data_IF_437928963612
#
_entry.id   IF_437928963612
#
_cell.length_a   1.000
_cell.length_b   1.000
_cell.length_c   1.000
_cell.angle_alpha   90.00
_cell.angle_beta   90.00
_cell.angle_gamma   90.00
#
_symmetry.space_group_name_H-M   'P 1'
#
loop_
_entity.id
_entity.type
_entity.pdbx_description
1 polymer ?
#
# COMPACT_ATOMS: atom_id res chain seq x y z
N UNK A 1 -10.40 -13.82 -21.90
CA UNK A 1 -10.78 -12.85 -21.58
C UNK A 1 -9.89 -12.10 -20.82
N UNK A 2 -8.80 -11.49 -21.00
CA UNK A 2 -7.72 -10.65 -20.64
C UNK A 2 -8.47 -10.27 -19.49
N UNK A 3 -8.48 -10.59 -18.18
CA UNK A 3 -9.55 -9.75 -17.18
C UNK A 3 -8.83 -9.44 -15.87
N UNK A 4 -7.44 -9.85 -15.61
CA UNK A 4 -7.05 -9.72 -14.31
C UNK A 4 -6.61 -7.82 -14.03
N UNK A 5 -7.44 -7.71 -13.68
CA UNK A 5 -7.44 -5.67 -12.87
C UNK A 5 -7.60 -5.88 -12.10
N UNK A 6 -6.84 -4.13 -11.12
CA UNK A 6 -7.30 -4.09 -10.27
C UNK A 6 -8.36 -3.08 -9.92
N UNK A 7 -9.14 -2.96 -8.93
CA UNK A 7 -10.30 -1.74 -8.59
C UNK A 7 -9.94 -1.54 -7.19
N UNK A 8 -9.28 -0.29 -7.23
CA UNK A 8 -8.87 0.53 -6.59
C UNK A 8 -10.36 1.50 -5.42
N UNK A 9 -10.86 1.01 -4.14
CA UNK A 9 -11.84 1.90 -3.75
C UNK A 9 -11.30 2.71 -2.62
N UNK A 10 -11.99 3.65 -2.45
CA UNK A 10 -12.47 4.97 -0.90
C UNK A 10 -12.91 3.56 0.26
N UNK A 11 -12.63 4.37 1.49
CA UNK A 11 -13.23 3.30 2.71
C UNK A 11 -14.36 3.15 2.62
N UNK A 12 -15.03 1.55 2.54
CA UNK A 12 -16.36 1.14 2.36
C UNK A 12 -16.81 1.66 4.02
N UNK A 13 -17.80 2.56 4.37
CA UNK A 13 -18.41 2.59 5.45
C UNK A 13 -19.76 2.48 5.17
N UNK A 14 -20.23 2.94 3.54
CA UNK A 14 -21.48 2.41 2.97
C UNK A 14 -21.05 1.67 2.56
N UNK A 15 -20.89 0.17 2.37
CA UNK A 15 -20.14 -0.66 1.10
C UNK A 15 -21.15 -0.96 0.41
N UNK A 16 -20.54 -0.47 -0.99
CA UNK A 16 -20.91 -0.50 -2.29
C UNK A 16 -20.30 -1.56 -3.39
N UNK A 17 -19.76 -2.74 -2.58
CA UNK A 17 -18.95 -3.64 -3.18
C UNK A 17 -19.79 -4.61 -3.81
N UNK A 18 -20.83 -4.77 -3.40
CA UNK A 18 -21.83 -5.48 -4.17
C UNK A 18 -22.46 -4.97 -5.77
N UNK A 19 -22.31 -3.16 -6.01
CA UNK A 19 -22.34 -2.71 -6.84
C UNK A 19 -20.97 -2.95 -7.85
N UNK A 20 -19.85 -3.05 -7.04
CA UNK A 20 -18.94 -2.99 -8.21
C UNK A 20 -18.38 -4.66 -8.61
N UNK A 21 -18.92 -5.48 -7.75
CA UNK A 21 -19.02 -6.77 -8.13
C UNK A 21 -19.95 -7.10 -8.92
N UNK A 22 -21.43 -6.92 -9.23
CA UNK A 22 -22.15 -6.78 -10.28
C UNK A 22 -21.52 -6.15 -11.34
N UNK A 23 -21.17 -4.68 -11.26
CA UNK A 23 -20.47 -3.85 -12.80
C UNK A 23 -19.93 -4.66 -13.22
N UNK A 24 -18.74 -5.38 -12.84
CA UNK A 24 -17.68 -6.15 -13.06
C UNK A 24 -18.24 -7.64 -13.42
N UNK A 25 -19.03 -7.62 -13.52
CA UNK A 25 -20.01 -9.06 -13.94
C UNK A 25 -19.40 -10.58 -13.57
N UNK A 26 -18.45 -10.10 -12.24
CA UNK A 26 -18.19 -11.31 -11.36
C UNK A 26 -19.01 -11.96 -10.47
N UNK A 27 -19.37 -13.75 -10.83
CA UNK A 27 -19.71 -14.20 -9.86
C UNK A 27 -18.86 -15.08 -8.90
N UNK A 28 -18.29 -14.93 -8.56
CA UNK A 28 -17.36 -15.73 -7.77
C UNK A 28 -17.40 -17.08 -7.92
N UNK A 29 -16.65 -18.10 -7.09
CA UNK A 29 -16.69 -17.55 -5.81
C UNK A 29 -15.48 -16.84 -5.57
N UNK A 30 -15.16 -15.72 -4.83
CA UNK A 30 -14.21 -14.73 -3.94
C UNK A 30 -13.40 -15.16 -3.00
N UNK A 31 -12.52 -14.76 -3.18
CA UNK A 31 -11.40 -14.96 -1.78
C UNK A 31 -11.60 -13.71 -1.33
N UNK A 32 -11.59 -14.08 0.38
CA UNK A 32 -11.59 -12.41 0.72
C UNK A 32 -10.05 -12.44 1.77
N UNK A 33 -9.54 -11.30 1.60
CA UNK A 33 -8.42 -11.13 2.86
C UNK A 33 -8.96 -9.96 3.84
N UNK A 34 -8.78 -9.98 4.98
CA UNK A 34 -9.44 -9.31 6.31
C UNK A 34 -8.35 -9.04 7.26
N UNK A 35 -7.04 -9.85 6.81
CA UNK A 35 -6.09 -10.18 8.56
C UNK A 35 -5.65 -8.51 8.72
N UNK A 36 -5.59 -7.55 8.50
CA UNK A 36 -5.49 -6.38 9.23
C UNK A 36 -7.09 -6.00 10.10
N UNK A 37 -7.98 -6.73 10.31
CA UNK A 37 -9.08 -6.70 11.49
C UNK A 37 -8.91 -7.50 12.83
N UNK A 38 -7.51 -7.98 12.34
CA UNK A 38 -6.88 -8.93 13.77
C UNK A 38 -7.64 -10.11 14.68
N UNK A 39 -8.16 -10.19 15.53
CA UNK A 39 -9.12 -10.92 16.29
C UNK A 39 -10.37 -10.65 15.28
N UNK A 40 -10.95 -9.69 15.27
CA UNK A 40 -12.14 -9.10 13.98
C UNK A 40 -12.20 -9.97 12.68
N UNK A 41 -11.18 -10.41 12.32
CA UNK A 41 -11.06 -10.95 10.98
C UNK A 41 -12.54 -11.93 11.20
N UNK A 42 -12.32 -12.85 11.15
CA UNK A 42 -13.60 -13.79 11.66
C UNK A 42 -15.07 -12.98 11.59
N UNK A 43 -15.02 -11.56 11.88
CA UNK A 43 -16.53 -11.02 12.04
C UNK A 43 -17.12 -10.01 10.28
N UNK A 44 -16.62 -11.05 10.08
CA UNK A 44 -16.64 -10.92 8.21
C UNK A 44 -18.15 -11.54 7.92
N UNK A 45 -19.31 -11.54 8.63
CA UNK A 45 -20.98 -11.20 8.01
C UNK A 45 -21.70 -10.42 6.73
N UNK A 46 -21.24 -9.04 7.12
CA UNK A 46 -21.71 -7.91 6.10
C UNK A 46 -20.46 -8.03 5.03
N UNK A 47 -19.21 -8.26 5.15
CA UNK A 47 -18.74 -8.49 3.72
C UNK A 47 -19.52 -9.99 2.94
N UNK A 48 -19.49 -10.54 3.66
CA UNK A 48 -20.16 -12.47 3.00
C UNK A 48 -21.30 -11.72 2.97
N UNK A 49 -22.48 -11.10 2.99
CA UNK A 49 -23.35 -10.62 2.54
C UNK A 49 -23.51 -10.20 0.84
N UNK A 50 -22.06 -8.91 1.16
CA UNK A 50 -22.04 -8.18 0.02
C UNK A 50 -21.29 -8.69 -1.26
N UNK A 51 -20.85 -10.19 -1.13
CA UNK A 51 -20.23 -11.22 -2.09
C UNK A 51 -21.40 -12.11 -2.17
N UNK A 52 -22.63 -11.94 -1.42
CA UNK A 52 -24.03 -12.99 -2.07
C UNK A 52 -23.88 -14.13 -1.15
N UNK A 53 -23.01 -14.56 -0.42
CA UNK A 53 -22.62 -15.54 0.46
C UNK A 53 -21.42 -16.49 -0.45
N UNK A 54 -20.66 -16.14 -1.15
CA UNK A 54 -20.08 -17.32 -2.22
C UNK A 54 -18.69 -16.57 -2.06
N UNK A 55 -18.03 -16.33 -0.58
CA UNK A 55 -16.55 -15.74 -0.69
C UNK A 55 -16.64 -16.75 0.70
N UNK A 56 -15.40 -17.20 0.48
CA UNK A 56 -14.15 -17.64 1.48
C UNK A 56 -13.18 -16.78 2.19
N UNK A 57 -12.96 -17.10 3.41
CA UNK A 57 -11.90 -15.64 3.64
C UNK A 57 -10.82 -16.45 3.78
N UNK A 58 -9.41 -16.24 3.79
CA UNK A 58 -8.68 -17.05 3.71
C UNK A 58 -7.83 -17.32 5.13
N UNK A 59 -8.51 -16.42 6.23
CA UNK A 59 -8.11 -16.22 7.66
C UNK A 59 -6.74 -16.35 7.81
N UNK A 60 -6.00 -15.15 6.93
CA UNK A 60 -4.18 -15.18 7.26
C UNK A 60 -3.65 -14.97 8.61
N UNK A 61 -4.73 -13.64 9.43
CA UNK A 61 -4.22 -13.41 10.71
C UNK A 61 -4.31 -14.66 11.39
N UNK A 62 -5.39 -15.46 11.49
CA UNK A 62 -5.68 -16.78 12.31
C UNK A 62 -4.65 -17.72 12.32
N UNK A 63 -4.35 -18.35 10.72
CA UNK A 63 -3.24 -18.98 10.66
C UNK A 63 -2.01 -18.63 11.26
N UNK A 64 -1.71 -17.28 11.00
CA UNK A 64 -0.64 -16.91 11.66
C UNK A 64 -0.34 -17.36 12.94
N UNK A 65 -1.57 -17.01 13.62
CA UNK A 65 -1.65 -17.12 15.15
C UNK A 65 -1.26 -18.58 15.95
N UNK A 66 -2.26 -19.31 14.67
CA UNK A 66 -1.78 -20.67 15.20
C UNK A 66 -0.24 -20.92 14.93
N UNK A 67 0.46 -20.64 14.07
CA UNK A 67 1.49 -21.17 13.66
C UNK A 67 2.46 -20.49 15.00
N UNK A 68 2.60 -19.24 15.22
CA UNK A 68 2.74 -18.85 16.40
C UNK A 68 2.79 -19.21 17.43
N UNK A 69 1.88 -19.97 17.89
CA UNK A 69 1.04 -20.75 18.90
C UNK A 69 2.00 -22.38 19.34
N UNK A 70 1.51 -22.75 17.71
CA UNK A 70 2.68 -23.94 18.23
C UNK A 70 4.02 -24.17 17.38
N UNK A 71 4.23 -22.97 17.17
CA UNK A 71 5.87 -22.89 17.03
C UNK A 71 6.83 -21.87 17.67
N UNK A 72 6.74 -21.90 18.95
CA UNK A 72 7.61 -21.32 20.02
C UNK A 72 9.34 -20.77 19.11
N UNK A 73 9.75 -21.02 18.53
CA UNK A 73 10.96 -20.62 17.38
C UNK A 73 10.54 -19.67 16.94
N UNK A 74 9.71 -20.25 15.59
CA UNK A 74 8.88 -19.26 14.89
C UNK A 74 8.39 -17.95 15.63
N UNK A 75 8.05 -18.12 16.32
CA UNK A 75 7.47 -17.07 17.38
C UNK A 75 8.21 -16.11 17.56
N UNK A 76 9.69 -16.27 18.61
CA UNK A 76 10.73 -16.08 18.77
C UNK A 76 11.05 -14.95 17.84
N UNK A 77 11.69 -15.64 16.68
CA UNK A 77 12.30 -15.13 15.78
C UNK A 77 11.37 -14.00 14.82
N UNK A 78 9.97 -14.02 14.98
CA UNK A 78 9.06 -13.56 14.68
C UNK A 78 9.17 -11.76 15.29
N UNK A 79 9.02 -12.53 16.44
CA UNK A 79 8.82 -10.88 17.38
C UNK A 79 10.30 -10.49 17.36
N UNK A 80 11.51 -10.82 17.24
CA UNK A 80 13.20 -10.12 17.04
C UNK A 80 12.81 -9.33 16.25
N UNK A 81 12.66 -10.18 14.81
CA UNK A 81 12.48 -9.37 13.55
C UNK A 81 11.20 -7.93 13.53
N UNK A 82 9.91 -8.37 13.86
CA UNK A 82 9.13 -7.34 14.67
C UNK A 82 9.54 -5.70 15.80
N UNK A 83 10.49 -6.26 16.74
CA UNK A 83 11.52 -5.41 17.56
C UNK A 83 12.28 -4.54 16.72
N UNK A 84 13.00 -5.00 15.70
CA UNK A 84 14.43 -4.64 15.09
C UNK A 84 13.85 -3.67 14.26
N UNK A 85 12.39 -4.25 13.25
CA UNK A 85 11.59 -3.47 12.28
C UNK A 85 11.26 -2.39 12.96
N UNK A 86 10.34 -1.85 13.93
CA UNK A 86 10.09 -1.47 14.95
C UNK A 86 10.93 -0.15 14.89
N UNK A 87 12.48 -0.74 15.67
CA UNK A 87 13.28 0.29 16.42
C UNK A 87 14.35 1.28 14.77
N UNK A 88 14.25 0.33 14.06
CA UNK A 88 14.76 1.02 12.33
C UNK A 88 13.92 2.04 12.14
N UNK A 89 12.44 1.96 12.33
CA UNK A 89 11.21 2.68 11.60
C UNK A 89 11.43 4.34 12.78
N UNK A 90 11.99 4.10 13.96
CA UNK A 90 11.57 5.12 14.86
C UNK A 90 12.91 6.38 14.64
N UNK A 91 13.65 5.48 14.35
CA UNK A 91 15.06 6.13 13.85
C UNK A 91 15.23 6.99 12.38
N UNK A 92 14.41 6.28 11.97
CA UNK A 92 14.28 6.54 10.40
C UNK A 92 13.29 8.07 10.08
N UNK A 93 12.44 7.55 10.91
CA UNK A 93 10.99 9.22 11.55
C UNK A 93 11.84 10.13 12.25
N UNK A 94 12.78 10.04 12.94
CA UNK A 94 13.99 11.24 13.52
C UNK A 94 14.26 11.67 12.30
N UNK A 95 15.02 10.97 11.19
CA UNK A 95 15.88 11.48 10.33
C UNK A 95 14.47 12.30 9.28
N UNK A 96 13.71 11.52 8.72
CA UNK A 96 12.78 12.14 8.08
C UNK A 96 12.01 14.05 8.69
N UNK A 97 11.71 13.56 9.82
CA UNK A 97 11.43 14.75 10.82
C UNK A 97 12.20 15.95 10.84
N UNK A 98 13.56 15.64 11.37
CA UNK A 98 14.19 17.05 10.74
C UNK A 98 14.49 17.17 9.27
N UNK A 99 14.35 16.49 8.31
CA UNK A 99 15.05 16.72 7.08
C UNK A 99 13.30 17.82 6.42
N UNK A 100 12.53 17.09 7.10
CA UNK A 100 10.82 18.16 7.08
C UNK A 100 10.77 19.63 7.62
N UNK A 101 11.62 19.18 8.66
CA UNK A 101 11.38 20.34 9.13
C UNK A 101 12.33 21.91 8.29
N UNK A 102 13.98 21.46 8.18
CA UNK A 102 15.01 21.58 7.61
C UNK A 102 14.55 22.30 5.98
N UNK A 103 13.38 21.64 5.32
CA UNK A 103 12.83 22.16 4.00
C UNK A 103 11.52 23.16 4.20
N UNK A 104 11.21 23.01 5.49
CA UNK A 104 9.80 23.93 5.79
C UNK A 104 10.66 25.42 5.94
N UNK A 105 12.01 25.32 6.82
CA UNK A 105 12.71 26.37 7.54
C UNK A 105 13.74 27.05 6.14
N UNK A 106 13.72 26.54 4.75
CA UNK A 106 13.95 26.42 3.95
C UNK A 106 13.58 27.74 2.55
N UNK A 107 12.14 26.91 2.93
CA UNK A 107 10.89 27.39 1.92
C UNK A 107 10.71 29.12 2.94
N UNK A 108 10.67 29.21 4.07
CA UNK A 108 10.23 30.44 4.49
C UNK A 108 11.26 31.74 4.34
N UNK A 109 12.74 31.34 3.94
CA UNK A 109 14.00 32.18 3.56
C UNK A 109 13.77 33.19 2.56
N UNK A 110 12.55 34.35 2.49
CA UNK A 110 11.92 34.58 1.68
C UNK A 110 13.38 35.95 1.13
N UNK A 111 14.03 36.67 2.38
CA UNK A 111 14.80 37.59 1.82
C UNK A 111 16.07 36.90 1.26
N UNK A 112 16.23 35.55 0.69
CA UNK A 112 17.42 35.16 -0.14
C UNK A 112 17.21 34.95 -1.88
N UNK A 113 17.74 35.14 -2.88
CA UNK A 113 17.90 34.70 -3.89
C UNK A 113 17.19 33.31 -4.08
N UNK A 114 15.59 33.48 -5.57
CA UNK A 114 15.04 32.84 -5.49
C UNK A 114 15.36 31.61 -6.22
N UNK A 115 16.79 31.45 -6.98
CA UNK A 115 17.40 30.47 -7.67
C UNK A 115 18.00 29.69 -6.38
N UNK A 116 18.82 30.46 -5.46
CA UNK A 116 19.76 29.74 -4.70
C UNK A 116 18.70 28.97 -3.21
N UNK A 117 17.90 29.18 -3.00
CA UNK A 117 16.71 28.41 -2.55
C UNK A 117 15.97 27.60 -3.03
N UNK A 118 15.79 27.27 -4.14
CA UNK A 118 15.32 26.59 -5.10
C UNK A 118 15.72 25.57 -5.01
N UNK A 119 17.69 25.96 -5.59
CA UNK A 119 18.39 24.43 -5.28
C UNK A 119 18.55 24.46 -4.04
N UNK A 120 18.40 24.58 -2.88
CA UNK A 120 18.72 24.08 -1.67
C UNK A 120 17.32 23.56 -1.36
N UNK A 121 16.34 23.76 -2.03
CA UNK A 121 14.87 22.94 -1.37
C UNK A 121 14.82 21.37 -2.32
N UNK A 122 15.86 21.66 -3.59
CA UNK A 122 16.14 20.42 -4.49
C UNK A 122 16.82 19.72 -3.70
N UNK A 123 18.05 19.84 -3.08
CA UNK A 123 18.96 19.28 -1.95
C UNK A 123 18.43 18.22 -0.76
N UNK A 124 17.55 19.64 -0.06
CA UNK A 124 16.90 18.85 1.16
C UNK A 124 15.87 18.12 0.51
N UNK A 125 15.17 17.91 -0.57
CA UNK A 125 14.34 16.86 -0.73
C UNK A 125 14.76 15.71 -1.14
N UNK A 126 16.34 15.76 -2.39
CA UNK A 126 17.07 14.81 -2.55
C UNK A 126 17.13 13.90 -0.74
N UNK A 127 17.66 14.49 0.14
CA UNK A 127 18.18 14.35 1.06
C UNK A 127 17.14 13.60 1.82
N UNK A 128 15.83 13.50 1.65
CA UNK A 128 14.79 12.77 1.97
C UNK A 128 14.52 11.91 1.56
N UNK A 129 14.63 11.86 0.41
CA UNK A 129 14.20 10.53 -0.92
C UNK A 129 15.32 9.40 -0.72
N UNK A 130 16.76 10.12 -0.26
CA UNK A 130 17.49 9.04 0.02
C UNK A 130 17.22 8.58 1.06
N UNK A 131 17.33 9.37 2.57
CA UNK A 131 16.56 8.64 3.73
C UNK A 131 15.42 7.10 3.53
N UNK A 132 14.66 7.73 2.68
CA UNK A 132 13.67 6.65 2.36
C UNK A 132 14.13 5.68 1.58
N UNK A 133 15.05 5.55 0.78
CA UNK A 133 15.71 4.37 -0.01
C UNK A 133 16.19 3.40 1.01
N UNK A 134 17.35 4.23 1.61
CA UNK A 134 18.17 3.38 2.54
C UNK A 134 17.24 2.76 3.46
N UNK A 135 16.38 3.42 4.16
CA UNK A 135 14.99 2.91 5.23
C UNK A 135 14.54 1.09 4.55
N UNK A 136 14.19 1.29 3.50
CA UNK A 136 13.35 0.60 2.71
C UNK A 136 14.73 -0.68 2.53
N UNK A 137 15.90 -0.31 2.02
CA UNK A 137 17.26 -1.34 1.80
C UNK A 137 17.42 -2.02 2.76
N UNK A 138 17.34 -1.16 4.68
CA UNK A 138 17.44 -1.69 5.67
C UNK A 138 16.13 -2.96 6.28
N UNK A 139 15.33 -2.52 5.36
CA UNK A 139 13.98 -3.01 6.13
C UNK A 139 14.07 -4.70 5.40
N UNK A 140 14.14 -4.77 3.99
CA UNK A 140 14.64 -5.64 2.91
C UNK A 140 16.17 -6.80 3.53
N UNK A 141 17.08 -5.97 4.42
CA UNK A 141 17.98 -6.50 5.06
C UNK A 141 17.69 -7.52 6.09
N UNK A 142 16.70 -6.93 6.90
CA UNK A 142 15.90 -7.48 8.03
C UNK A 142 15.41 -8.55 7.53
N UNK A 143 14.54 -8.72 6.73
CA UNK A 143 13.34 -9.40 6.05
C UNK A 143 13.70 -10.85 5.44
N UNK A 144 15.18 -10.40 4.76
CA UNK A 144 15.84 -11.10 4.44
C UNK A 144 16.57 -12.42 4.76
N UNK A 145 17.35 -11.69 5.87
CA UNK A 145 17.68 -12.41 7.02
C UNK A 145 16.73 -13.35 7.76
N UNK A 146 15.88 -13.14 8.35
CA UNK A 146 14.36 -13.65 9.05
C UNK A 146 13.90 -14.43 7.47
N UNK A 147 14.12 -14.47 6.62
CA UNK A 147 13.18 -15.71 5.63
C UNK A 147 14.27 -16.97 5.61
N UNK A 148 15.94 -16.33 5.63
CA UNK A 148 17.06 -17.36 5.61
C UNK A 148 17.38 -17.97 6.55
N UNK A 149 16.92 -17.81 7.46
CA UNK A 149 17.01 -18.18 8.82
C UNK A 149 15.76 -18.89 9.46
N UNK A 150 14.69 -18.26 8.66
CA UNK A 150 13.34 -18.91 9.19
C UNK A 150 12.81 -20.19 8.01
N UNK A 151 13.41 -19.94 7.22
CA UNK A 151 13.12 -20.81 5.82
C UNK A 151 11.33 -21.13 5.71
N UNK A 152 10.54 -20.17 5.58
CA UNK A 152 9.01 -20.44 5.68
C UNK A 152 8.53 -21.60 4.50
N UNK A 153 8.90 -21.79 3.76
CA UNK A 153 9.09 -22.81 2.54
C UNK A 153 9.41 -24.13 2.91
N UNK A 154 10.28 -23.83 3.55
CA UNK A 154 10.60 -25.84 4.03
C UNK A 154 9.93 -26.14 5.19
N UNK A 155 9.38 -25.29 6.30
CA UNK A 155 9.05 -25.01 7.22
C UNK A 155 7.49 -25.85 7.53
N UNK A 156 7.33 -27.48 7.78
CA UNK A 156 6.37 -27.99 7.05
C UNK A 156 4.65 -27.29 7.67
N UNK A 157 5.16 -26.33 8.74
CA UNK A 157 3.49 -25.82 9.25
C UNK A 157 3.37 -24.85 8.20
N UNK A 158 4.22 -24.17 8.43
CA UNK A 158 3.94 -23.01 7.27
C UNK A 158 3.36 -23.85 5.99
N UNK A 159 4.10 -23.92 5.37
CA UNK A 159 4.04 -24.71 3.98
C UNK A 159 2.26 -25.27 3.75
N UNK A 160 2.15 -26.09 4.80
CA UNK A 160 0.48 -26.85 5.02
C UNK A 160 -0.22 -25.21 4.55
N UNK A 161 -0.06 -24.48 5.72
CA UNK A 161 -0.89 -23.17 5.09
C UNK A 161 -0.84 -22.60 4.11
N UNK A 162 0.66 -22.75 3.25
CA UNK A 162 0.45 -22.09 2.36
C UNK A 162 -0.33 -23.05 1.09
N UNK A 163 -0.21 -23.53 0.95
CA UNK A 163 -0.70 -24.65 0.12
C UNK A 163 -2.33 -24.79 0.11
N UNK A 164 -3.38 -24.78 1.58
CA UNK A 164 -4.68 -24.52 1.86
C UNK A 164 -4.79 -23.45 0.95
N UNK A 165 -3.95 -21.51 1.26
CA UNK A 165 -3.87 -20.74 0.87
C UNK A 165 -4.32 -20.76 -0.71
N UNK A 166 -3.14 -21.26 -1.14
CA UNK A 166 -2.76 -21.58 -3.13
C UNK A 166 -4.33 -22.22 -3.32
N UNK A 167 -4.87 -23.23 -2.68
CA UNK A 167 -5.73 -24.04 -3.05
C UNK A 167 -6.94 -23.68 -3.46
N UNK A 168 -7.18 -22.23 -2.03
CA UNK A 168 -8.66 -21.66 -2.27
C UNK A 168 -8.61 -20.64 -3.26
N UNK A 169 -7.45 -20.00 -3.61
CA UNK A 169 -7.04 -19.36 -4.54
C UNK A 169 -7.03 -19.53 -5.70
N UNK A 170 -6.56 -20.89 -6.28
CA UNK A 170 -6.79 -21.52 -7.79
C UNK A 170 -8.47 -21.72 -8.28
N UNK A 171 -9.03 -21.75 -6.65
CA UNK A 171 -10.83 -22.29 -6.83
C UNK A 171 -11.28 -20.81 -7.04
N UNK A 172 -10.93 -19.44 -7.22
CA UNK A 172 -11.34 -18.27 -6.86
C UNK A 172 -11.42 -17.79 -8.25
N UNK A 173 -12.45 -16.57 -8.05
CA UNK A 173 -12.44 -15.75 -9.13
C UNK A 173 -12.01 -14.82 -9.22
N UNK A 174 -11.94 -13.85 -8.05
CA UNK A 174 -11.41 -13.05 -7.78
C UNK A 174 -11.27 -12.43 -6.45
N UNK A 175 -10.47 -11.83 -5.92
CA UNK A 175 -9.99 -11.58 -4.20
C UNK A 175 -10.71 -9.89 -4.51
N UNK A 176 -10.80 -10.33 -2.97
CA UNK A 176 -11.20 -8.83 -2.19
C UNK A 176 -10.12 -8.49 -0.98
N UNK A 177 -9.40 -7.69 -0.74
CA UNK A 177 -8.57 -7.35 0.20
C UNK A 177 -9.23 -5.89 0.64
N UNK A 178 -9.40 -5.86 2.16
CA UNK A 178 -10.07 -5.03 2.86
C UNK A 178 -8.87 -4.41 3.45
N UNK A 179 -9.17 -2.94 4.13
CA UNK A 179 -9.01 -2.86 4.54
C UNK A 179 -8.58 -2.60 6.30
N UNK A 180 -7.44 -2.15 7.28
CA UNK A 180 -7.49 -2.46 7.81
C UNK A 180 -5.82 -2.03 9.10
N UNK A 181 -5.13 -2.75 9.80
CA UNK A 181 -4.01 -2.60 10.20
C UNK A 181 -2.57 -3.09 9.20
N UNK A 182 -2.42 -2.23 8.19
CA UNK A 182 -1.74 -2.10 7.22
C UNK A 182 -0.69 -3.27 7.64
N UNK A 183 0.52 -2.67 8.54
CA UNK A 183 1.30 -4.10 8.94
C UNK A 183 0.83 -5.13 9.28
N UNK A 184 -0.30 -5.30 9.59
CA UNK A 184 -0.80 -6.92 10.21
C UNK A 184 -0.87 -7.34 8.45
N UNK A 185 -1.95 -6.84 8.07
CA UNK A 185 -1.94 -7.61 6.33
C UNK A 185 -1.03 -7.62 5.71
N UNK A 186 0.04 -7.15 5.70
CA UNK A 186 1.30 -7.27 4.94
C UNK A 186 1.96 -7.92 5.39
N UNK A 187 2.73 -8.19 6.80
CA UNK A 187 3.20 -9.41 7.21
C UNK A 187 2.32 -10.58 6.49
N UNK A 188 0.89 -10.54 6.94
CA UNK A 188 0.14 -12.05 6.64
C UNK A 188 0.20 -12.54 5.18
N UNK A 189 0.63 -11.32 4.57
CA UNK A 189 0.10 -11.63 2.94
C UNK A 189 1.73 -12.09 2.21
N UNK A 190 2.45 -11.45 2.88
CA UNK A 190 4.02 -12.08 3.16
C UNK A 190 4.38 -13.61 3.81
N UNK A 191 4.17 -13.87 4.65
CA UNK A 191 4.18 -14.87 5.21
C UNK A 191 3.39 -16.27 4.22
N UNK A 192 2.33 -15.71 3.80
CA UNK A 192 1.46 -16.81 3.61
C UNK A 192 1.87 -17.04 1.67
N UNK A 193 2.49 -15.95 1.22
CA UNK A 193 3.30 -15.91 -0.04
C UNK A 193 1.73 -15.80 -1.01
N UNK A 194 1.62 -14.69 -0.60
CA UNK A 194 -0.06 -14.76 -1.66
C UNK A 194 -0.06 -14.77 -3.29
N UNK A 195 1.36 -13.72 -3.11
CA UNK A 195 1.29 -13.31 -4.59
C UNK A 195 1.98 -14.70 -5.71
N UNK A 196 2.97 -15.28 -5.07
CA UNK A 196 3.28 -16.82 -6.17
C UNK A 196 2.03 -17.47 -5.67
N UNK A 197 1.36 -17.63 -4.98
CA UNK A 197 -0.16 -18.54 -4.96
C UNK A 197 -0.90 -18.11 -6.03
N UNK A 198 -0.91 -17.18 -6.46
CA UNK A 198 -1.93 -16.74 -7.70
C UNK A 198 -2.49 -15.68 -7.56
N UNK A 199 -2.40 -14.59 -6.71
CA UNK A 199 -3.22 -13.32 -6.34
C UNK A 199 -3.11 -12.23 -7.50
N UNK A 200 -2.11 -12.56 -8.15
CA UNK A 200 -1.50 -11.79 -9.53
C UNK A 200 -2.50 -11.89 -10.77
N UNK A 201 -2.98 -13.12 -10.39
CA UNK A 201 -3.82 -13.45 -11.89
C UNK A 201 -5.22 -12.61 -11.61
N UNK A 202 -5.27 -12.87 -10.50
CA UNK A 202 -7.22 -13.04 -10.50
C UNK A 202 -7.47 -11.26 -10.47
N UNK A 203 -8.98 -10.72 -10.92
CA UNK A 203 -9.46 -9.68 -10.64
C UNK A 203 -9.20 -9.20 -8.96
N UNK A 204 -8.16 -7.91 -8.56
CA UNK A 204 -8.84 -7.66 -7.39
C UNK A 204 -9.46 -6.36 -7.00
N UNK A 205 -10.17 -6.18 -5.40
CA UNK A 205 -10.94 -5.33 -5.46
C UNK A 205 -10.40 -5.18 -4.09
N UNK A 206 -9.79 -3.87 -3.74
CA UNK A 206 -9.13 -3.36 -2.67
C UNK A 206 -9.40 -2.40 -2.20
N UNK A 207 -9.34 -2.12 -0.85
CA UNK A 207 -9.43 -0.63 -0.24
C UNK A 207 -8.55 -0.24 0.99
N UNK A 208 -8.57 0.88 1.09
CA UNK A 208 -7.68 1.56 2.67
C UNK A 208 -6.65 0.79 2.49
N UNK A 209 -5.90 0.33 3.69
CA UNK A 209 -4.71 -0.68 3.50
C UNK A 209 -4.46 -1.76 2.56
N UNK A 210 -5.93 -2.40 2.53
CA UNK A 210 -5.60 -3.56 0.86
C UNK A 210 -5.41 -2.51 0.08
N UNK A 211 -5.65 -1.46 -0.21
CA UNK A 211 -5.07 -0.69 -1.47
C UNK A 211 -3.72 -0.50 -1.58
N UNK A 212 -3.32 0.16 -0.48
CA UNK A 212 -1.88 0.33 0.21
C UNK A 212 -0.90 -0.90 0.23
N UNK A 213 -1.28 -1.96 0.01
CA UNK A 213 -0.41 -2.95 0.49
C UNK A 213 0.11 -3.59 -1.12
N UNK A 214 -0.95 -3.25 -2.47
CA UNK A 214 -0.54 -3.81 -3.86
C UNK A 214 -0.10 -2.63 -4.22
N UNK A 215 0.46 -1.26 -3.82
CA UNK A 215 1.35 -0.64 -4.34
C UNK A 215 2.92 -0.82 -3.83
N UNK A 216 3.91 -0.10 -4.20
CA UNK A 216 5.65 -0.65 -4.56
C UNK A 216 5.91 -0.48 -3.04
N UNK A 217 5.64 0.69 -2.76
CA UNK A 217 5.64 1.04 -0.98
C UNK A 217 4.82 1.10 -0.40
N UNK A 218 4.37 1.00 0.97
CA UNK A 218 3.45 1.58 1.72
C UNK A 218 3.85 2.65 2.51
N UNK A 219 2.70 3.22 2.74
CA UNK A 219 3.28 5.51 3.04
C UNK A 219 2.07 5.35 4.19
N UNK A 220 2.36 5.66 5.15
CA UNK A 220 1.47 5.83 6.14
C UNK A 220 2.02 7.36 6.70
N UNK A 221 0.77 8.33 7.40
CA UNK A 221 0.94 9.73 6.96
C UNK A 221 -0.90 9.78 7.96
N UNK A 222 -0.49 10.68 8.75
CA UNK A 222 -1.68 11.54 9.34
C UNK A 222 -1.18 12.97 9.67
N UNK A 223 -1.59 13.87 8.83
CA UNK A 223 -1.53 15.14 9.53
C UNK A 223 -2.17 15.78 10.88
N UNK A 224 -3.76 15.17 11.27
CA UNK A 224 -4.26 15.33 12.46
C UNK A 224 -3.96 13.94 13.80
N UNK A 225 -2.42 13.39 13.61
CA UNK A 225 -2.43 12.63 14.77
C UNK A 225 -2.32 13.83 15.98
N UNK A 226 -2.75 12.63 17.34
CA UNK A 226 -2.53 13.36 18.39
C UNK A 226 -1.53 14.87 18.72
N UNK A 227 -0.33 14.21 17.92
CA UNK A 227 0.70 14.87 18.27
C UNK A 227 1.47 15.76 17.62
N UNK A 228 0.03 16.27 16.75
CA UNK A 228 0.56 17.34 15.77
C UNK A 228 0.96 16.40 14.36
N UNK A 229 1.27 17.40 13.58
CA UNK A 229 1.09 16.72 12.05
C UNK A 229 2.82 16.30 12.07
N UNK A 230 3.00 14.82 11.66
CA UNK A 230 3.75 14.31 11.43
C UNK A 230 4.38 14.29 9.99
N UNK A 231 5.67 14.00 8.99
CA UNK A 231 5.72 13.84 7.80
C UNK A 231 5.36 12.34 7.52
N UNK A 232 4.46 12.34 6.18
CA UNK A 232 4.66 10.79 5.65
C UNK A 232 5.68 10.29 5.78
N UNK A 233 5.52 8.63 6.18
CA UNK A 233 6.68 7.96 6.39
C UNK A 233 6.65 6.80 5.44
N UNK A 234 7.37 6.31 4.99
CA UNK A 234 7.44 5.00 3.96
C UNK A 234 7.65 4.22 5.07
N UNK A 235 6.58 3.14 5.05
CA UNK A 235 6.85 1.98 6.43
C UNK A 235 7.50 0.68 5.73
N UNK A 236 7.27 0.12 4.44
CA UNK A 236 7.91 -0.84 4.16
C UNK A 236 7.42 -0.88 2.56
N UNK A 237 8.20 -2.09 1.68
CA UNK A 237 7.87 -2.48 0.58
C UNK A 237 6.23 -2.95 0.27
N UNK A 238 5.77 -2.86 -0.42
CA UNK A 238 3.92 -3.47 -0.64
C UNK A 238 4.21 -4.54 -1.57
N UNK A 239 3.29 -5.27 -2.27
CA UNK A 239 3.22 -6.35 -2.86
C UNK A 239 4.22 -5.89 -4.79
N UNK A 240 4.04 -4.76 -4.79
CA UNK A 240 4.31 -4.05 -6.40
C UNK A 240 3.55 -4.40 -7.06
N UNK A 241 2.34 -4.94 -6.88
CA UNK A 241 1.10 -5.44 -8.13
C UNK A 241 0.77 -3.85 -8.77
N UNK A 242 0.97 -2.92 -8.32
CA UNK A 242 0.75 -1.38 -8.90
C UNK A 242 1.81 -0.98 -8.45
N UNK A 243 2.75 -0.69 -9.84
CA UNK A 243 3.98 0.11 -9.93
C UNK A 243 3.71 1.58 -9.97
N UNK A 244 4.86 2.50 -9.66
CA UNK A 244 4.53 4.51 -9.63
C UNK A 244 3.59 4.88 -9.62
N UNK A 245 2.54 4.06 -8.01
CA UNK A 245 1.42 4.79 -7.33
C UNK A 245 1.59 4.64 -5.50
N UNK A 246 1.41 5.46 -5.31
CA UNK A 246 1.20 5.80 -3.79
C UNK A 246 -0.34 6.21 -3.71
N UNK A 247 -1.16 4.76 -2.71
CA UNK A 247 -2.11 5.75 -2.74
C UNK A 247 -2.50 5.84 -1.72
N UNK A 248 -3.30 7.23 -1.30
CA UNK A 248 -3.62 7.69 0.08
C UNK A 248 -5.54 7.64 -0.25
N UNK A 249 -5.44 6.49 1.63
CA UNK A 249 -6.99 6.24 1.46
C UNK A 249 -7.46 7.59 2.70
N UNK A 250 -8.40 7.81 2.45
CA UNK A 250 -9.25 9.16 3.50
C UNK A 250 -8.21 10.25 3.37
N UNK A 251 -7.58 10.65 2.31
CA UNK A 251 -6.88 12.06 1.98
C UNK A 251 -7.30 13.09 2.63
N UNK A 252 -8.25 13.27 2.66
CA UNK A 252 -8.87 14.43 2.83
C UNK A 252 -8.98 14.46 4.51
N UNK A 253 -9.02 13.69 5.23
CA UNK A 253 -9.77 13.45 6.62
C UNK A 253 -8.43 13.58 7.44
N UNK A 254 -7.18 12.87 6.39
CA UNK A 254 -5.80 12.83 7.25
C UNK A 254 -4.58 13.04 6.60
N UNK A 255 -4.80 14.04 5.44
CA UNK A 255 -3.56 14.99 5.38
C UNK A 255 -4.36 16.41 4.82
N UNK A 256 -3.77 17.60 5.09
CA UNK A 256 -3.68 19.19 5.18
C UNK A 256 -4.03 19.18 3.90
N UNK A 257 -4.87 18.68 3.09
CA UNK A 257 -4.55 19.02 1.08
C UNK A 257 -5.08 20.00 1.10
N UNK A 258 -5.31 21.45 1.33
CA UNK A 258 -5.07 22.57 1.28
C UNK A 258 -3.77 23.26 1.51
N UNK A 259 -2.97 22.65 2.15
CA UNK A 259 -1.81 22.88 1.95
C UNK A 259 -0.53 22.68 1.29
N UNK A 260 -0.85 23.45 0.09
CA UNK A 260 -0.24 23.47 -1.41
C UNK A 260 1.61 23.14 -1.41
N UNK A 261 2.17 23.84 0.09
CA UNK A 261 3.32 23.05 -0.06
C UNK A 261 3.72 22.20 0.55
N UNK A 262 3.12 21.47 1.66
CA UNK A 262 3.17 20.07 2.04
C UNK A 262 2.65 18.77 1.00
N UNK A 263 1.57 19.44 0.27
CA UNK A 263 1.36 18.34 -0.55
C UNK A 263 2.29 18.44 -1.99
N UNK A 264 2.94 19.82 -2.41
CA UNK A 264 4.02 19.27 -2.91
C UNK A 264 5.32 18.71 -2.76
N UNK A 265 5.44 19.03 -1.47
CA UNK A 265 6.29 18.21 -1.04
C UNK A 265 6.15 16.82 -0.62
N UNK A 266 5.01 15.99 -0.72
CA UNK A 266 4.39 14.61 -1.09
C UNK A 266 4.67 14.52 -2.31
N UNK A 267 4.14 14.92 -3.11
CA UNK A 267 4.22 14.41 -4.55
C UNK A 267 5.60 14.66 -4.92
N UNK A 268 6.26 15.46 -4.72
CA UNK A 268 7.71 15.49 -5.42
C UNK A 268 8.93 14.68 -4.64
N UNK A 269 8.20 14.34 -3.40
CA UNK A 269 9.16 13.12 -2.37
C UNK A 269 9.26 11.99 -2.94
N UNK A 270 7.87 11.67 -3.89
CA UNK A 270 7.22 10.43 -3.67
C UNK A 270 7.21 10.28 -5.71
N UNK A 271 7.92 11.45 -6.48
CA UNK A 271 7.83 11.17 -7.90
C UNK A 271 9.25 10.26 -8.13
N UNK A 272 8.87 9.03 -9.43
CA UNK A 272 7.73 9.14 -10.58
C UNK A 272 6.43 8.72 -9.92
N UNK A 273 6.26 8.11 -9.01
CA UNK A 273 5.30 7.57 -8.14
C UNK A 273 3.88 8.71 -7.95
N UNK A 274 2.66 8.11 -8.62
CA UNK A 274 2.23 9.13 -8.70
C UNK A 274 0.88 8.99 -7.09
N UNK A 275 0.56 10.23 -6.33
CA UNK A 275 0.16 10.04 -5.34
C UNK A 275 -1.47 9.97 -5.66
N UNK A 276 -2.35 8.87 -5.41
CA UNK A 276 -3.58 9.11 -5.57
C UNK A 276 -4.62 9.09 -4.41
N UNK A 277 -5.07 9.97 -4.26
CA UNK A 277 -6.11 10.20 -2.74
C UNK A 277 -7.79 9.21 -3.23
N UNK A 278 -7.85 8.54 -2.18
CA UNK A 278 -8.93 7.45 -2.19
C UNK A 278 -9.78 8.18 -0.92
N UNK A 279 -10.54 8.95 -1.67
CA UNK A 279 -11.51 9.47 -0.46
C UNK A 279 -12.90 8.60 -0.13
N UNK A 280 -13.99 8.60 0.59
CA UNK A 280 -14.99 7.63 0.82
C UNK A 280 -16.11 7.93 -0.69
N UNK A 281 -15.79 6.93 -1.41
CA UNK A 281 -16.98 6.52 -2.68
C UNK A 281 -16.07 7.03 -3.86
N UNK A 282 -14.73 6.88 -3.81
CA UNK A 282 -13.66 7.17 -5.08
C UNK A 282 -13.54 5.77 -5.41
N UNK A 283 -13.38 5.57 -6.54
CA UNK A 283 -13.47 4.45 -7.56
C UNK A 283 -12.22 4.45 -8.55
N UNK A 284 -11.12 3.87 -8.44
CA UNK A 284 -9.99 4.04 -9.71
C UNK A 284 -10.02 2.13 -9.79
N UNK A 285 -10.59 2.39 -11.71
CA UNK A 285 -10.51 0.84 -12.63
C UNK A 285 -9.12 0.64 -12.80
N UNK A 286 -8.12 0.28 -12.16
CA UNK A 286 -6.73 -0.19 -13.10
C UNK A 286 -6.66 -1.47 -13.76
N UNK A 287 -6.04 -1.14 -15.50
CA UNK A 287 -6.11 -2.58 -16.27
C UNK A 287 -5.09 -3.41 -15.58
N UNK A 288 -5.04 -4.36 -16.65
CA UNK A 288 -4.05 -4.99 -16.49
C UNK A 288 -2.78 -5.14 -16.78
N UNK A 289 -2.55 -3.66 -17.29
CA UNK A 289 -1.20 -3.03 -17.20
C UNK A 289 -0.83 -2.42 -16.41
N UNK A 290 -1.36 -2.38 -15.39
CA UNK A 290 -1.48 -1.53 -13.80
C UNK A 290 -1.35 0.27 -14.38
N UNK A 291 -1.45 0.72 -15.43
CA UNK A 291 -1.46 1.70 -15.88
C UNK A 291 -2.66 2.47 -15.80
N UNK A 292 -2.94 3.89 -14.70
CA UNK A 292 -3.40 4.48 -13.98
C UNK A 292 -4.54 4.89 -15.02
N UNK A 293 -5.48 4.88 -15.19
CA UNK A 293 -6.30 5.33 -16.30
C UNK A 293 -6.48 6.92 -15.94
N UNK A 294 -6.93 7.57 -17.22
CA UNK A 294 -7.02 8.79 -17.81
C UNK A 294 -7.90 9.73 -16.69
N UNK A 295 -7.45 10.81 -16.10
CA UNK A 295 -9.05 11.61 -15.61
C UNK A 295 -9.02 10.90 -13.88
N UNK A 296 -7.70 10.04 -13.70
CA UNK A 296 -7.38 9.53 -11.65
C UNK A 296 -7.33 11.11 -11.06
N UNK A 297 -7.58 11.01 -10.42
CA UNK A 297 -7.48 12.20 -9.26
C UNK A 297 -5.82 11.61 -9.22
N UNK A 298 -4.93 12.86 -8.36
CA UNK A 298 -3.49 12.63 -8.33
C UNK A 298 -3.01 14.00 -7.75
N UNK A 299 -2.19 13.92 -6.48
CA UNK A 299 -1.84 14.84 -6.18
C UNK A 299 -0.55 15.57 -6.69
N UNK A 300 -0.61 16.83 -7.42
CA UNK A 300 0.44 17.11 -8.61
C UNK A 300 1.45 17.45 -7.76
N UNK A 301 2.44 18.01 -8.28
CA UNK A 301 3.71 18.52 -7.97
C UNK A 301 3.88 19.73 -7.62
N UNK A 302 2.36 20.86 -7.46
CA UNK A 302 2.30 22.24 -7.07
C UNK A 302 1.30 21.79 -5.99
N UNK A 303 1.48 20.73 -5.76
CA UNK A 303 0.24 20.45 -4.41
C UNK A 303 -1.14 20.54 -4.79
N UNK A 304 -1.68 20.69 -5.78
CA UNK A 304 -3.09 20.77 -6.08
C UNK A 304 -3.64 19.39 -6.15
N UNK A 305 -4.77 19.24 -6.41
CA UNK A 305 -5.26 18.19 -7.24
C UNK A 305 -5.32 18.82 -8.39
N UNK A 306 -4.68 17.39 -9.43
CA UNK A 306 -4.78 17.24 -11.19
C UNK A 306 -5.45 15.86 -11.20
N UNK A 307 -5.47 15.68 -12.67
CA UNK A 307 -6.17 14.25 -13.11
C UNK A 307 -4.68 13.83 -13.81
N UNK A 308 -4.51 12.20 -14.19
CA UNK A 308 -3.61 11.70 -15.15
C UNK A 308 -3.87 12.25 -16.40
N UNK A 309 -3.26 12.35 -17.04
CA UNK A 309 -3.45 13.05 -18.37
C UNK A 309 -2.84 11.61 -19.47
N UNK A 310 -3.93 11.61 -20.40
CA UNK A 310 -2.96 10.54 -21.72
C UNK A 310 -1.47 10.80 -22.17
N UNK A 311 -0.55 10.33 -22.19
CA UNK A 311 0.10 10.78 -23.17
C UNK A 311 -0.28 11.18 -24.39
N UNK A 312 0.37 11.86 -25.30
CA UNK A 312 -0.43 12.06 -26.85
C UNK A 312 0.17 10.68 -27.55
N UNK A 313 -0.66 10.47 -28.08
CA UNK A 313 0.09 9.21 -29.12
C UNK A 313 1.62 9.99 -30.10
N UNK A 314 2.32 9.02 -29.47
CA UNK A 314 4.20 9.48 -30.42
C UNK A 314 3.48 9.70 -31.77
N UNK A 315 3.75 10.68 -32.26
CA UNK A 315 3.68 11.07 -33.32
C UNK A 315 4.12 10.06 -34.49
N UNK A 316 3.85 9.48 -34.91
CA UNK A 316 4.74 7.99 -36.21
C UNK A 316 5.82 8.81 -36.63
N UNK A 317 7.01 9.30 -36.71
CA UNK A 317 7.31 9.66 -38.13
C UNK A 317 7.21 9.12 -39.51
N UNK A 318 6.18 10.47 -39.71
CA UNK A 318 6.01 9.79 -41.30
C UNK A 318 7.72 9.96 -42.26
N UNK A 319 8.60 9.33 -42.02
CA UNK A 319 9.48 9.38 -43.23
C UNK A 319 8.99 9.44 -44.32
N UNK A 320 9.53 10.54 -44.96
CA UNK A 320 9.11 10.10 -46.48
C UNK A 320 10.47 10.31 -47.33
#
# INVERSE_FOLDING_TARGET
MDQSGIVLLGPQRRPGLDKVVAGLQLDGPFATITAGWQEREVADSELQEHLGGRAVNLALWSRRQEILDRDPDFAAAHRARQAELSDMQELYQIGVSHTSRAITELREQTERSSRSREFALRDAEEVLRSLDRRHLERVRDIDAEFYDLTRPHEHPLIAAHRAEVAQVLAQTEAVVIAGGHVAELLDALHLFNVVPAGLDRLPIIAWSAGAMVLTERVVLFNDNAIRGPRPPEVYDDGLALLRDTVVLPSAHKRLHMNNTDRMSLLARRFAPALCVPLDPGARVDVPADGALPAGTPVIGTSGGLSCVVTAPPAEESIDG
#
